data_IF_716244839881
#
_entry.id   IF_716244839881
#
_cell.length_a   1.000
_cell.length_b   1.000
_cell.length_c   1.000
_cell.angle_alpha   90.00
_cell.angle_beta   90.00
_cell.angle_gamma   90.00
#
_symmetry.space_group_name_H-M   'P 1'
#
loop_
_entity.id
_entity.type
_entity.pdbx_description
1 polymer ?
#
# COMPACT_ATOMS: atom_id res chain seq x y z
N UNK A 1 51.33 16.51 -1.20
CA UNK A 1 50.68 18.07 -2.23
C UNK A 1 48.90 17.43 -1.89
N UNK A 2 48.17 18.21 -0.78
CA UNK A 2 46.36 18.17 -1.01
C UNK A 2 46.17 19.38 -1.63
N UNK A 3 45.17 18.55 -2.93
CA UNK A 3 44.17 19.24 -3.91
C UNK A 3 43.08 19.43 -2.76
N UNK A 4 42.83 20.68 -2.96
CA UNK A 4 41.56 21.35 -2.36
C UNK A 4 40.29 21.57 -3.79
N UNK A 5 39.10 20.90 -3.68
CA UNK A 5 38.14 21.17 -4.37
C UNK A 5 37.41 22.51 -4.26
N UNK A 6 36.96 23.50 -4.86
CA UNK A 6 36.48 24.68 -4.58
C UNK A 6 35.16 24.56 -5.37
N UNK A 7 34.08 24.97 -4.92
CA UNK A 7 32.77 24.97 -5.15
C UNK A 7 31.98 26.05 -5.61
N UNK A 8 32.36 26.59 -6.57
CA UNK A 8 31.82 28.32 -6.86
C UNK A 8 30.01 27.92 -6.92
N UNK A 9 29.41 28.45 -6.14
CA UNK A 9 28.11 28.54 -6.41
C UNK A 9 27.40 29.57 -7.38
N UNK A 10 26.74 29.20 -8.42
CA UNK A 10 26.22 30.14 -9.34
C UNK A 10 25.38 30.18 -8.57
N UNK A 11 23.99 31.47 -8.37
CA UNK A 11 22.67 31.81 -8.01
C UNK A 11 22.24 31.89 -9.66
N UNK A 12 21.21 31.14 -9.83
CA UNK A 12 20.07 31.24 -10.55
C UNK A 12 19.20 32.18 -10.48
N UNK A 13 18.64 33.56 -11.09
CA UNK A 13 17.58 33.90 -10.78
C UNK A 13 16.75 33.25 -11.52
N UNK A 14 15.53 32.81 -10.61
CA UNK A 14 14.37 32.70 -11.12
C UNK A 14 13.43 33.45 -12.02
N UNK A 15 13.00 33.84 -12.96
CA UNK A 15 12.07 34.58 -13.61
C UNK A 15 10.69 33.68 -13.43
N UNK A 16 9.73 34.48 -12.67
CA UNK A 16 8.77 34.03 -12.64
C UNK A 16 7.55 34.73 -13.52
N UNK A 17 6.97 33.20 -14.18
CA UNK A 17 6.10 33.12 -15.48
C UNK A 17 4.60 33.37 -14.48
N UNK A 18 3.30 34.11 -14.70
CA UNK A 18 2.43 33.30 -14.20
C UNK A 18 1.46 32.15 -14.23
N UNK A 19 1.05 31.78 -13.82
CA UNK A 19 0.51 30.20 -13.86
C UNK A 19 -0.37 30.62 -14.68
N UNK A 20 -0.61 30.09 -15.95
CA UNK A 20 -1.90 30.13 -17.01
C UNK A 20 -2.41 29.09 -16.86
N UNK A 21 -4.14 28.85 -16.80
CA UNK A 21 -4.47 27.93 -16.95
C UNK A 21 -5.69 27.98 -18.37
N UNK A 22 -6.03 27.00 -18.96
CA UNK A 22 -7.55 27.26 -20.25
C UNK A 22 -8.15 26.54 -19.56
N UNK A 23 -9.51 27.17 -20.21
CA UNK A 23 -11.07 26.10 -19.70
C UNK A 23 -11.66 27.15 -20.93
N UNK A 24 -12.17 26.13 -21.56
CA UNK A 24 -13.35 26.34 -23.18
C UNK A 24 -12.35 27.44 -24.02
N UNK A 25 -11.54 27.28 -24.09
CA UNK A 25 -10.40 28.16 -25.12
C UNK A 25 -10.19 29.16 -24.40
N UNK A 26 -10.71 29.44 -23.58
CA UNK A 26 -10.09 31.30 -22.68
C UNK A 26 -9.07 30.91 -21.63
N UNK A 27 -8.13 31.78 -21.55
CA UNK A 27 -6.94 31.34 -20.78
C UNK A 27 -6.89 32.87 -19.50
N UNK A 28 -6.36 32.13 -18.41
CA UNK A 28 -6.48 32.99 -17.01
C UNK A 28 -5.67 33.12 -16.54
N UNK A 29 -5.04 34.21 -16.51
CA UNK A 29 -3.63 34.51 -15.55
C UNK A 29 -3.99 34.16 -14.13
N UNK A 30 -3.51 33.66 -13.36
CA UNK A 30 -3.69 33.41 -11.82
C UNK A 30 -2.81 34.23 -11.30
N UNK A 31 -2.92 35.35 -10.64
CA UNK A 31 -2.17 36.42 -9.68
C UNK A 31 -2.51 36.07 -8.77
N UNK A 32 -1.55 35.11 -8.02
CA UNK A 32 -1.32 34.26 -6.46
C UNK A 32 -0.14 35.59 -5.77
N UNK A 33 -0.69 36.01 -4.68
CA UNK A 33 -0.25 37.27 -3.78
C UNK A 33 0.77 36.79 -2.94
N UNK A 34 2.19 37.26 -2.91
CA UNK A 34 3.36 36.67 -2.19
C UNK A 34 2.93 36.99 -1.12
N UNK A 35 2.77 35.83 -0.79
CA UNK A 35 3.18 35.92 0.88
C UNK A 35 4.67 36.07 1.15
N UNK A 36 4.70 36.40 2.40
CA UNK A 36 6.68 36.39 2.96
C UNK A 36 6.97 35.54 3.05
N UNK A 37 8.20 34.86 2.69
CA UNK A 37 8.82 34.00 3.46
C UNK A 37 9.32 33.89 4.46
N UNK A 38 8.68 33.05 5.67
CA UNK A 38 9.16 32.63 6.84
C UNK A 38 9.87 31.37 6.76
N UNK A 39 11.17 31.17 6.96
CA UNK A 39 11.82 30.13 7.28
C UNK A 39 12.04 29.36 8.46
N UNK A 40 12.07 27.86 8.48
CA UNK A 40 11.53 27.14 9.38
C UNK A 40 9.99 26.55 10.01
N UNK A 41 9.27 25.95 9.53
CA UNK A 41 8.36 25.34 10.95
C UNK A 41 8.17 23.57 10.29
N UNK A 42 8.20 23.06 11.25
CA UNK A 42 8.08 21.81 11.61
C UNK A 42 6.90 21.46 11.21
N UNK A 43 6.20 19.95 10.56
CA UNK A 43 4.73 19.96 10.22
C UNK A 43 3.84 19.54 11.06
N UNK A 44 3.20 20.54 11.72
CA UNK A 44 2.28 20.57 12.64
C UNK A 44 0.87 20.32 12.33
N UNK A 45 0.46 19.09 12.47
CA UNK A 45 -1.17 18.63 11.94
C UNK A 45 -2.02 19.29 11.44
N UNK A 46 -2.37 18.81 10.13
CA UNK A 46 -3.50 19.62 8.86
C UNK A 46 -4.65 19.71 9.91
N UNK A 47 -5.24 20.63 10.83
CA UNK A 47 -6.04 20.79 11.44
C UNK A 47 -5.98 22.44 11.24
N UNK A 48 -5.46 22.97 11.29
CA UNK A 48 -5.35 24.63 11.63
C UNK A 48 -5.98 25.30 11.01
N UNK A 49 -6.02 25.22 9.68
CA UNK A 49 -6.96 26.14 8.55
C UNK A 49 -8.53 26.44 9.06
N UNK A 50 -9.21 25.49 9.77
CA UNK A 50 -10.51 25.61 9.79
C UNK A 50 -11.30 25.96 11.43
N UNK A 51 -10.13 25.84 12.47
CA UNK A 51 -9.94 26.23 13.76
C UNK A 51 -10.00 27.61 13.95
N UNK A 52 -9.03 28.30 12.54
CA UNK A 52 -9.02 30.04 12.57
C UNK A 52 -10.41 30.61 12.10
N UNK A 53 -10.60 29.47 10.79
CA UNK A 53 -12.59 30.73 11.04
C UNK A 53 -13.74 30.05 11.68
N UNK A 54 -13.31 29.63 12.64
CA UNK A 54 -14.25 29.23 13.52
C UNK A 54 -14.32 30.27 14.95
N UNK A 55 -12.69 30.56 15.02
CA UNK A 55 -12.28 31.14 15.78
C UNK A 55 -12.48 32.70 15.71
N UNK A 56 -12.25 33.58 14.31
CA UNK A 56 -12.64 34.75 14.25
C UNK A 56 -13.74 34.86 13.78
N UNK A 57 -14.78 33.97 13.58
CA UNK A 57 -16.16 33.72 13.60
C UNK A 57 -17.01 34.50 14.43
N UNK A 58 -16.37 33.58 15.64
CA UNK A 58 -16.48 33.74 17.06
C UNK A 58 -16.30 35.31 17.82
N UNK A 59 -15.34 35.22 17.91
CA UNK A 59 -14.61 36.71 17.95
C UNK A 59 -15.21 38.04 17.40
N UNK A 60 -15.77 38.00 15.91
CA UNK A 60 -16.49 39.13 15.74
C UNK A 60 -18.50 39.12 16.62
N UNK A 61 -18.64 38.28 16.77
CA UNK A 61 -20.01 37.89 17.41
C UNK A 61 -20.10 38.26 18.64
N UNK A 62 -18.76 38.13 19.86
CA UNK A 62 -19.26 39.25 20.60
C UNK A 62 -19.27 40.56 20.81
N UNK A 63 -18.42 41.03 20.03
CA UNK A 63 -18.10 42.79 20.20
C UNK A 63 -19.23 43.61 19.16
N UNK A 64 -19.90 42.91 18.62
CA UNK A 64 -21.62 43.72 17.67
C UNK A 64 -22.81 43.35 18.40
N UNK A 65 -23.71 44.18 18.69
CA UNK A 65 -25.32 44.15 18.69
C UNK A 65 -25.75 43.37 17.26
N UNK A 66 -25.24 41.99 16.89
CA UNK A 66 -25.78 41.73 15.86
C UNK A 66 -27.41 40.97 15.97
N UNK A 67 -28.27 41.56 15.51
CA UNK A 67 -29.20 40.82 15.13
C UNK A 67 -29.34 39.19 14.70
N UNK A 68 -29.99 38.87 15.82
CA UNK A 68 -30.12 37.28 16.05
C UNK A 68 -30.75 36.48 14.55
N UNK A 69 -29.59 35.68 14.03
CA UNK A 69 -29.89 35.45 12.56
C UNK A 69 -30.81 34.71 12.90
N UNK A 70 -32.12 34.93 11.98
CA UNK A 70 -33.09 34.03 11.73
C UNK A 70 -32.69 32.56 11.71
N UNK A 71 -33.32 31.62 12.78
CA UNK A 71 -33.33 30.36 12.94
C UNK A 71 -33.19 29.63 12.17
N UNK A 72 -34.24 29.85 11.46
CA UNK A 72 -34.17 28.60 9.35
C UNK A 72 -33.12 29.39 8.70
N UNK A 73 -32.76 30.63 8.78
CA UNK A 73 -31.29 30.85 8.14
C UNK A 73 -30.41 30.25 8.83
N UNK A 74 -29.76 29.75 9.89
CA UNK A 74 -28.91 29.22 11.01
C UNK A 74 -28.78 27.63 10.29
N UNK A 75 -29.93 27.17 10.50
CA UNK A 75 -30.42 25.74 10.17
C UNK A 75 -29.95 25.31 8.60
N UNK A 76 -30.45 26.01 7.62
CA UNK A 76 -29.81 26.38 5.92
C UNK A 76 -28.52 26.73 6.19
N UNK A 77 -27.59 27.20 6.77
CA UNK A 77 -26.37 27.61 6.32
C UNK A 77 -25.65 26.52 7.04
N UNK A 78 -26.33 25.84 8.12
CA UNK A 78 -25.62 24.06 8.59
C UNK A 78 -25.92 23.72 7.90
N UNK A 79 -27.00 22.67 7.51
CA UNK A 79 -27.09 22.00 6.41
C UNK A 79 -26.10 21.76 4.89
N UNK A 80 -26.09 23.19 4.20
CA UNK A 80 -25.46 23.46 3.17
C UNK A 80 -23.41 22.94 3.99
N UNK A 81 -23.15 23.18 5.11
CA UNK A 81 -21.88 23.22 5.86
C UNK A 81 -21.77 21.67 6.06
N UNK A 82 -22.66 20.92 6.74
CA UNK A 82 -23.10 19.32 6.43
C UNK A 82 -22.86 18.68 5.16
N UNK A 83 -23.37 19.55 3.78
CA UNK A 83 -23.56 18.95 2.61
C UNK A 83 -21.81 18.66 2.11
N UNK A 84 -21.34 20.40 2.36
CA UNK A 84 -20.28 20.48 2.02
C UNK A 84 -19.16 19.62 2.52
N UNK A 85 -19.08 19.12 3.63
CA UNK A 85 -18.39 18.45 4.40
C UNK A 85 -18.39 17.10 4.03
N UNK A 86 -19.35 16.62 3.57
CA UNK A 86 -19.85 15.29 3.08
C UNK A 86 -19.24 14.78 2.14
N UNK A 87 -19.25 16.19 1.18
CA UNK A 87 -18.47 15.57 -0.62
C UNK A 87 -17.15 16.58 -0.28
N UNK A 88 -16.99 17.08 0.31
CA UNK A 88 -15.03 17.04 0.61
C UNK A 88 -14.39 15.35 0.92
N UNK A 89 -15.21 15.41 2.28
CA UNK A 89 -14.80 13.82 2.65
C UNK A 89 -14.83 12.86 2.02
N UNK A 90 -15.98 12.76 0.74
CA UNK A 90 -15.92 11.93 -0.09
C UNK A 90 -14.76 12.16 -1.06
N UNK A 91 -14.83 13.05 -1.73
CA UNK A 91 -13.14 13.26 -2.48
C UNK A 91 -12.35 13.16 -2.31
N UNK A 92 -12.00 13.31 -0.76
CA UNK A 92 -10.91 12.93 -0.19
C UNK A 92 -10.48 11.49 -0.45
N UNK A 93 -11.78 10.36 0.12
CA UNK A 93 -11.79 9.34 -0.05
C UNK A 93 -11.45 8.67 -0.84
N UNK A 94 -12.11 9.44 -2.07
CA UNK A 94 -11.79 8.91 -3.50
C UNK A 94 -10.25 8.74 -3.91
N UNK A 95 -9.35 9.92 -3.43
CA UNK A 95 -8.16 10.64 -4.29
C UNK A 95 -7.34 9.10 -3.35
N UNK A 96 -7.72 9.00 -2.19
CA UNK A 96 -7.14 8.33 -1.77
C UNK A 96 -7.48 6.48 -1.97
N UNK A 97 -8.43 6.16 -2.74
CA UNK A 97 -8.47 5.27 -3.21
C UNK A 97 -7.79 4.91 -4.44
N UNK A 98 -7.69 6.11 -5.24
CA UNK A 98 -7.37 6.02 -6.32
C UNK A 98 -5.56 5.89 -6.44
N UNK A 99 -5.20 6.49 -5.21
CA UNK A 99 -3.74 6.47 -5.16
C UNK A 99 -3.17 4.85 -4.31
N UNK A 100 -3.93 4.67 -3.80
CA UNK A 100 -3.35 2.94 -2.79
C UNK A 100 -4.17 1.86 -4.17
N UNK A 101 -4.63 2.31 -5.02
CA UNK A 101 -4.96 1.36 -6.60
C UNK A 101 -4.12 1.59 -7.26
N UNK A 102 -3.47 2.63 -7.69
CA UNK A 102 -2.22 2.82 -8.35
C UNK A 102 -0.76 2.13 -7.88
N UNK A 103 -0.87 2.24 -6.31
CA UNK A 103 0.41 1.39 -5.95
C UNK A 103 0.30 -0.16 -5.97
N UNK A 104 -0.90 -0.64 -5.72
CA UNK A 104 -1.75 -2.18 -5.97
C UNK A 104 -1.04 -2.32 -6.96
N UNK A 105 -1.61 -1.90 -8.47
CA UNK A 105 -1.67 -2.30 -10.01
C UNK A 105 0.53 -2.30 -10.08
N UNK A 106 0.75 -1.49 -9.30
CA UNK A 106 2.51 -0.72 -9.85
C UNK A 106 2.95 -2.46 -9.02
N UNK A 107 2.63 -2.58 -7.94
CA UNK A 107 3.26 -3.86 -7.37
C UNK A 107 3.05 -5.15 -7.78
N UNK A 108 1.53 -5.08 -8.32
CA UNK A 108 1.10 -6.86 -8.80
C UNK A 108 1.90 -6.43 -10.57
N UNK A 109 2.07 -5.84 -10.87
CA UNK A 109 3.08 -5.84 -12.58
C UNK A 109 4.44 -6.35 -12.35
N UNK A 110 5.06 -5.25 -10.77
CA UNK A 110 6.70 -6.02 -10.27
C UNK A 110 6.37 -7.13 -9.64
N UNK A 111 5.55 -7.46 -9.46
CA UNK A 111 5.32 -8.91 -8.72
C UNK A 111 5.65 -9.97 -9.79
N UNK A 112 4.91 -9.75 -11.13
CA UNK A 112 4.09 -10.69 -12.00
C UNK A 112 5.39 -10.53 -13.04
N UNK A 113 5.67 -9.30 -13.09
CA UNK A 113 7.00 -9.35 -14.10
C UNK A 113 8.13 -10.05 -13.55
N UNK A 114 8.74 -9.83 -12.16
CA UNK A 114 10.21 -9.88 -11.58
C UNK A 114 10.08 -11.47 -11.14
N UNK A 115 8.56 -11.81 -10.71
CA UNK A 115 8.67 -12.73 -9.53
C UNK A 115 8.33 -14.53 -10.29
N UNK A 116 8.84 -15.55 -9.75
CA UNK A 116 8.85 -16.57 -9.84
C UNK A 116 8.53 -17.43 -8.69
N UNK A 117 7.05 -18.25 -8.96
CA UNK A 117 6.99 -18.92 -8.08
C UNK A 117 7.35 -20.91 -8.00
N UNK A 118 7.96 -20.78 -6.82
CA UNK A 118 8.91 -22.33 -6.55
C UNK A 118 7.84 -22.65 -5.60
N UNK A 119 8.25 -24.23 -5.37
CA UNK A 119 8.52 -25.23 -4.61
C UNK A 119 9.50 -25.68 -3.76
N UNK A 120 9.61 -25.91 -2.66
CA UNK A 120 10.31 -26.94 -1.84
C UNK A 120 10.13 -28.08 -1.87
N UNK A 121 10.75 -29.15 -3.15
CA UNK A 121 10.11 -30.18 -2.98
C UNK A 121 10.64 -31.34 -2.07
N UNK A 122 10.20 -32.33 -2.31
CA UNK A 122 10.44 -33.78 -0.72
C UNK A 122 11.97 -33.59 -0.74
N UNK A 123 12.50 -33.83 -1.95
CA UNK A 123 13.95 -34.01 -2.60
C UNK A 123 14.65 -33.13 -2.16
N UNK A 124 14.55 -31.90 -1.75
CA UNK A 124 15.04 -30.44 -1.02
C UNK A 124 15.32 -29.80 -2.48
N UNK A 125 15.02 -30.07 -3.42
CA UNK A 125 15.12 -29.07 -4.79
C UNK A 125 14.12 -28.06 -4.80
N UNK A 126 14.53 -27.24 -5.59
CA UNK A 126 13.32 -25.79 -5.68
C UNK A 126 13.15 -26.03 -6.97
N UNK A 127 11.62 -26.53 -6.94
CA UNK A 127 11.02 -26.80 -8.37
C UNK A 127 10.10 -25.23 -8.81
N UNK A 128 10.15 -25.06 -9.85
CA UNK A 128 9.10 -23.81 -10.28
C UNK A 128 7.92 -24.61 -10.35
N UNK A 129 6.95 -23.63 -9.85
CA UNK A 129 5.53 -23.98 -10.29
C UNK A 129 4.65 -23.69 -11.06
N UNK A 130 4.97 -23.01 -11.76
CA UNK A 130 4.52 -22.62 -12.91
C UNK A 130 5.26 -21.99 -13.96
N UNK A 131 5.01 -22.06 -15.54
CA UNK A 131 5.86 -21.57 -16.48
C UNK A 131 5.98 -20.24 -17.04
N UNK A 132 5.60 -19.18 -16.16
CA UNK A 132 5.70 -17.81 -15.59
C UNK A 132 4.03 -17.39 -15.61
N UNK A 133 4.12 -16.01 -15.44
CA UNK A 133 2.89 -15.36 -15.54
C UNK A 133 2.39 -14.97 -16.92
N UNK A 134 1.55 -14.78 -17.68
CA UNK A 134 0.94 -14.21 -18.86
C UNK A 134 0.54 -12.91 -18.60
N UNK A 135 1.03 -12.08 -19.23
CA UNK A 135 0.63 -10.75 -19.10
C UNK A 135 -1.05 -10.36 -18.82
N UNK A 136 -1.23 -9.24 -18.04
CA UNK A 136 -2.67 -9.22 -17.67
C UNK A 136 -3.87 -8.31 -18.70
N UNK A 137 -4.62 -9.15 -19.68
CA UNK A 137 -5.64 -8.44 -20.23
C UNK A 137 -6.00 -6.93 -19.79
N UNK A 138 -6.63 -6.04 -20.22
CA UNK A 138 -7.27 -4.78 -20.11
C UNK A 138 -8.33 -4.67 -18.73
N UNK A 139 -9.05 -6.20 -19.32
CA UNK A 139 -10.46 -6.98 -18.50
C UNK A 139 -9.71 -7.36 -17.06
N UNK A 140 -8.79 -8.18 -17.09
CA UNK A 140 -8.40 -8.98 -15.54
C UNK A 140 -7.95 -7.68 -14.81
N UNK A 141 -7.29 -6.85 -15.20
CA UNK A 141 -6.73 -5.62 -14.45
C UNK A 141 -7.81 -4.72 -14.22
N UNK A 142 -9.17 -4.39 -15.05
CA UNK A 142 -10.17 -4.24 -14.44
C UNK A 142 -11.19 -5.06 -13.34
N UNK A 143 -11.43 -6.08 -13.42
CA UNK A 143 -11.92 -7.16 -12.68
C UNK A 143 -11.41 -7.11 -11.21
N UNK A 144 -9.73 -7.47 -11.45
CA UNK A 144 -8.32 -6.96 -10.59
C UNK A 144 -9.40 -5.73 -9.69
N UNK A 145 -9.16 -4.69 -10.58
CA UNK A 145 -9.95 -3.49 -9.45
C UNK A 145 -11.21 -3.65 -8.79
N UNK A 146 -11.86 -4.50 -9.27
CA UNK A 146 -12.89 -4.61 -8.65
C UNK A 146 -13.08 -5.50 -7.61
N UNK A 147 -12.19 -6.50 -7.33
CA UNK A 147 -11.82 -7.71 -6.58
C UNK A 147 -10.99 -6.92 -5.15
N UNK A 148 -10.09 -6.02 -5.89
CA UNK A 148 -9.09 -5.85 -4.71
C UNK A 148 -9.33 -5.24 -3.21
N UNK A 149 -10.15 -4.41 -3.75
CA UNK A 149 -11.04 -3.32 -2.76
C UNK A 149 -11.58 -4.66 -1.59
N UNK A 150 -12.09 -5.46 -1.77
CA UNK A 150 -12.33 -6.92 -0.89
C UNK A 150 -11.64 -7.67 -0.86
N UNK A 151 -10.76 -8.43 -1.32
CA UNK A 151 -9.41 -8.91 -1.13
C UNK A 151 -8.74 -7.96 0.03
N UNK A 152 -8.26 -7.00 -0.33
CA UNK A 152 -7.64 -5.93 1.28
C UNK A 152 -7.91 -5.32 2.08
N UNK A 153 -9.42 -5.63 2.22
CA UNK A 153 -10.38 -5.05 3.10
C UNK A 153 -9.88 -6.23 4.34
N UNK A 154 -9.56 -5.96 5.92
CA UNK A 154 -9.58 -6.96 6.68
C UNK A 154 -10.50 -7.04 7.49
N UNK A 155 -11.62 -7.69 7.64
CA UNK A 155 -12.65 -8.24 8.45
C UNK A 155 -12.25 -7.70 9.86
N UNK A 156 -11.12 -8.18 10.46
CA UNK A 156 -10.98 -8.71 11.80
C UNK A 156 -10.37 -7.20 12.18
N UNK A 157 -9.97 -5.90 11.56
CA UNK A 157 -9.56 -5.36 11.67
C UNK A 157 -11.08 -4.15 10.97
N UNK A 158 -12.15 -4.53 11.30
CA UNK A 158 -13.50 -3.42 10.71
C UNK A 158 -13.19 -3.02 9.09
N UNK A 159 -13.00 -4.14 8.26
CA UNK A 159 -12.55 -4.06 6.76
C UNK A 159 -12.16 -2.84 6.42
N UNK A 160 -10.70 -1.98 7.11
CA UNK A 160 -9.52 -1.19 7.18
C UNK A 160 -8.85 -1.91 6.16
N UNK A 161 -8.70 -1.18 4.86
CA UNK A 161 -7.46 -1.33 4.16
C UNK A 161 -6.46 -0.75 4.74
N UNK A 162 -5.24 -1.79 4.85
CA UNK A 162 -3.88 -1.07 5.17
C UNK A 162 -2.63 -1.48 4.47
N UNK A 163 -1.95 -0.98 4.08
CA UNK A 163 -0.65 -1.53 3.43
C UNK A 163 -0.18 -3.02 3.42
N UNK A 164 -0.14 -3.50 4.60
CA UNK A 164 0.02 -4.81 4.76
C UNK A 164 -1.20 -5.97 4.14
N UNK A 165 -2.44 -5.46 4.44
CA UNK A 165 -3.65 -5.99 3.70
C UNK A 165 -3.61 -5.66 2.31
N UNK A 166 -3.33 -4.54 1.69
CA UNK A 166 -2.76 -4.72 0.17
C UNK A 166 -1.75 -5.30 -0.21
N UNK A 167 -0.79 -5.61 0.25
CA UNK A 167 0.56 -6.79 0.26
C UNK A 167 -0.03 -8.21 -0.02
N UNK A 168 -1.00 -8.37 1.17
CA UNK A 168 -1.34 -9.76 1.01
C UNK A 168 -2.63 -9.62 -0.12
N UNK A 169 -2.92 -9.06 -0.29
CA UNK A 169 -3.96 -8.98 -1.69
C UNK A 169 -3.50 -9.36 -2.65
N UNK A 170 -2.24 -8.78 -3.22
CA UNK A 170 -1.69 -8.43 -4.28
C UNK A 170 -0.62 -9.64 -3.98
N UNK A 171 -0.51 -10.65 -3.35
CA UNK A 171 0.16 -12.03 -3.49
C UNK A 171 -0.73 -12.85 -3.42
N UNK A 172 -1.94 -13.10 -3.02
CA UNK A 172 -2.88 -13.92 -2.77
C UNK A 172 -3.55 -13.69 -4.67
N UNK A 173 -3.75 -12.23 -5.04
CA UNK A 173 -3.92 -12.41 -6.79
C UNK A 173 -2.93 -12.97 -7.14
N UNK A 174 -1.65 -12.54 -7.28
CA UNK A 174 -0.63 -13.23 -7.98
C UNK A 174 -0.63 -14.56 -8.17
N UNK A 175 -1.06 -15.56 -6.71
CA UNK A 175 -0.98 -16.36 -7.02
C UNK A 175 -2.37 -17.46 -7.69
N UNK A 176 -3.06 -17.11 -7.20
CA UNK A 176 -4.51 -17.06 -8.34
C UNK A 176 -3.88 -17.14 -10.01
N UNK A 177 -3.58 -15.85 -9.96
CA UNK A 177 -3.61 -15.73 -11.47
C UNK A 177 -2.04 -16.66 -12.83
N UNK A 178 -1.49 -16.89 -11.54
CA UNK A 178 -0.29 -17.51 -11.28
C UNK A 178 -0.84 -19.67 -11.98
N UNK A 179 -2.61 -19.91 -11.41
CA UNK A 179 -2.56 -21.11 -10.56
C UNK A 179 -1.22 -21.62 -9.95
N UNK A 180 -1.22 -20.65 -8.57
CA UNK A 180 -0.74 -21.37 -7.69
C UNK A 180 -1.93 -21.67 -6.56
N UNK A 181 -2.95 -20.70 -6.76
CA UNK A 181 -3.96 -21.21 -6.17
C UNK A 181 -5.33 -21.42 -7.48
N UNK A 182 -5.59 -22.73 -7.36
CA UNK A 182 -6.20 -22.92 -9.01
C UNK A 182 -7.88 -22.14 -8.97
N UNK A 183 -8.03 -22.00 -7.80
CA UNK A 183 -9.84 -21.65 -7.51
C UNK A 183 -9.37 -19.83 -7.27
N UNK A 184 -10.51 -19.74 -7.13
CA UNK A 184 -10.86 -17.74 -7.14
C UNK A 184 -11.11 -17.97 -5.08
N UNK A 185 -9.65 -16.71 -5.25
CA UNK A 185 -9.59 -16.61 -3.77
C UNK A 185 -10.73 -15.45 -3.17
N UNK A 186 -10.86 -15.35 -2.41
CA UNK A 186 -11.81 -14.63 -1.34
C UNK A 186 -11.32 -14.22 -0.02
N UNK A 187 -11.31 -13.20 0.19
CA UNK A 187 -10.72 -13.01 2.12
C UNK A 187 -11.71 -13.31 3.29
N UNK A 188 -11.07 -14.65 4.01
CA UNK A 188 -11.47 -15.15 4.71
C UNK A 188 -11.75 -14.19 6.64
N UNK A 189 -13.24 -14.62 6.85
CA UNK A 189 -13.51 -13.68 7.30
C UNK A 189 -13.75 -13.58 8.41
N UNK A 190 -13.46 -14.49 9.46
CA UNK A 190 -12.88 -14.87 10.85
C UNK A 190 -12.27 -14.49 11.24
N UNK A 191 -10.62 -13.93 10.57
CA UNK A 191 -9.45 -13.72 10.58
C UNK A 191 -8.46 -14.54 11.20
N UNK A 192 -9.00 -15.92 10.88
CA UNK A 192 -8.06 -17.08 11.50
C UNK A 192 -6.73 -17.45 10.21
N UNK A 193 -7.17 -16.94 8.90
CA UNK A 193 -6.19 -17.24 7.95
C UNK A 193 -6.67 -15.79 7.25
N UNK A 194 -5.64 -15.33 6.38
CA UNK A 194 -5.51 -14.31 5.13
C UNK A 194 -6.86 -14.34 4.53
N UNK A 195 -7.13 -15.48 3.30
CA UNK A 195 -7.90 -15.76 2.38
C UNK A 195 -8.57 -17.57 2.38
N UNK A 196 -9.51 -18.03 2.21
CA UNK A 196 -9.69 -18.92 1.39
C UNK A 196 -10.17 -18.85 0.01
N UNK A 197 -10.29 -20.38 -0.62
CA UNK A 197 -10.29 -20.64 -2.04
C UNK A 197 -11.65 -21.39 -2.44
N UNK A 198 -12.47 -21.47 -3.42
CA UNK A 198 -13.79 -21.94 -3.40
C UNK A 198 -13.90 -23.25 -3.32
N UNK A 199 -12.54 -24.31 -2.60
CA UNK A 199 -12.61 -25.64 -2.16
C UNK A 199 -12.51 -25.52 -0.51
N UNK A 200 -12.72 -24.27 0.12
CA UNK A 200 -12.66 -24.32 1.33
C UNK A 200 -11.35 -23.84 1.50
N UNK A 201 -10.43 -24.23 1.29
CA UNK A 201 -8.60 -24.46 1.54
C UNK A 201 -8.34 -22.73 2.12
N UNK A 202 -8.04 -22.48 3.32
CA UNK A 202 -7.48 -21.38 4.21
C UNK A 202 -6.05 -21.03 3.14
N UNK A 203 -5.60 -20.00 3.23
CA UNK A 203 -4.13 -19.44 2.98
C UNK A 203 -3.62 -18.30 3.62
N UNK A 204 -2.54 -18.40 4.13
CA UNK A 204 -1.82 -17.15 4.89
C UNK A 204 -0.37 -16.39 3.51
N UNK A 205 -0.26 -15.47 4.04
CA UNK A 205 0.27 -14.60 3.20
C UNK A 205 1.43 -14.41 3.84
N UNK A 206 3.15 -14.70 3.98
CA UNK A 206 3.83 -14.15 4.62
C UNK A 206 4.65 -13.04 3.77
N UNK A 207 4.69 -11.92 4.39
CA UNK A 207 5.75 -11.25 3.42
C UNK A 207 7.12 -10.48 4.19
N UNK A 208 7.95 -11.19 4.63
CA UNK A 208 8.92 -10.56 5.20
C UNK A 208 9.96 -9.85 4.15
N UNK A 209 10.47 -8.72 4.91
CA UNK A 209 11.49 -7.54 4.15
C UNK A 209 12.49 -8.18 5.03
N UNK A 210 13.73 -7.76 4.09
CA UNK A 210 15.08 -7.02 4.53
C UNK A 210 15.03 -6.06 5.38
N UNK A 211 15.86 -5.95 6.21
CA UNK A 211 16.68 -4.54 6.60
C UNK A 211 17.09 -4.08 5.49
N UNK A 212 16.81 -2.60 5.42
CA UNK A 212 17.62 -1.30 4.84
C UNK A 212 18.56 -1.14 5.38
N UNK A 213 19.65 -0.73 4.50
CA UNK A 213 21.30 -0.24 4.82
C UNK A 213 21.22 0.50 6.38
N UNK A 214 19.81 1.36 6.60
CA UNK A 214 19.85 2.53 7.46
C UNK A 214 19.19 1.91 8.83
N UNK A 215 18.45 0.24 8.98
CA UNK A 215 17.78 -0.25 9.67
C UNK A 215 18.32 -0.84 10.50
N UNK A 216 17.83 -0.36 11.92
CA UNK A 216 18.55 -0.50 13.14
C UNK A 216 18.14 -2.10 13.43
N UNK A 217 17.70 -3.00 12.46
CA UNK A 217 16.83 -3.76 12.90
C UNK A 217 17.82 -5.19 12.38
N UNK A 218 17.48 -6.63 12.76
CA UNK A 218 18.29 -7.73 11.66
C UNK A 218 17.01 -8.26 11.39
N UNK A 219 17.29 -9.27 10.33
CA UNK A 219 16.19 -10.04 9.55
C UNK A 219 16.43 -11.20 10.24
N UNK A 220 15.23 -12.14 11.21
CA UNK A 220 15.34 -13.09 12.04
C UNK A 220 14.67 -13.95 11.09
N UNK A 221 15.29 -15.12 10.75
CA UNK A 221 14.62 -16.39 10.15
C UNK A 221 14.12 -17.14 10.75
N UNK A 222 14.12 -17.52 11.70
CA UNK A 222 13.44 -17.89 12.58
C UNK A 222 12.14 -17.87 13.66
N UNK A 223 11.93 -16.52 13.02
CA UNK A 223 10.67 -15.62 13.15
C UNK A 223 9.91 -15.61 12.54
N UNK A 224 10.82 -15.77 11.44
CA UNK A 224 9.88 -16.42 9.93
C UNK A 224 9.13 -18.00 10.13
N UNK A 225 10.21 -18.66 10.07
CA UNK A 225 10.10 -20.46 10.14
C UNK A 225 8.89 -20.27 11.19
N UNK A 226 9.05 -20.15 12.29
CA UNK A 226 7.91 -20.00 13.56
C UNK A 226 6.36 -19.35 13.32
N UNK A 227 6.22 -18.23 12.77
CA UNK A 227 4.81 -18.07 12.22
C UNK A 227 4.62 -19.24 10.56
N UNK A 228 5.51 -19.08 10.35
CA UNK A 228 5.43 -20.44 9.00
C UNK A 228 4.38 -21.81 9.56
N UNK A 229 5.19 -22.12 10.60
CA UNK A 229 4.84 -23.22 11.52
C UNK A 229 3.11 -23.27 12.32
N UNK A 230 3.09 -21.97 12.55
CA UNK A 230 1.85 -21.74 13.58
C UNK A 230 0.69 -22.22 12.25
N UNK A 231 0.67 -21.36 10.97
CA UNK A 231 0.20 -21.42 10.23
C UNK A 231 -0.34 -22.84 9.83
N UNK A 232 1.08 -23.43 9.51
CA UNK A 232 0.90 -25.30 8.45
C UNK A 232 0.39 -26.01 10.05
N UNK A 233 0.06 -26.00 11.35
CA UNK A 233 -0.48 -26.40 12.44
C UNK A 233 -2.17 -25.49 12.06
N UNK A 234 -2.46 -25.00 11.67
CA UNK A 234 -3.77 -24.28 11.70
C UNK A 234 -4.06 -25.35 10.45
N UNK A 235 -3.87 -25.81 9.70
CA UNK A 235 -4.07 -26.44 8.36
C UNK A 235 -4.03 -25.83 7.39
N UNK A 236 -3.72 -24.50 7.41
CA UNK A 236 -3.41 -23.48 6.37
C UNK A 236 -1.96 -23.91 5.04
N UNK A 237 -2.34 -23.16 4.20
CA UNK A 237 -1.36 -23.18 3.18
C UNK A 237 -0.54 -22.19 2.92
N UNK A 238 0.17 -21.72 2.82
CA UNK A 238 1.38 -20.58 2.91
C UNK A 238 2.08 -20.18 1.38
N UNK A 239 1.50 -18.55 1.78
CA UNK A 239 2.11 -18.07 0.57
C UNK A 239 3.62 -17.12 0.84
N UNK A 240 4.45 -17.50 0.92
CA UNK A 240 5.88 -16.73 1.30
C UNK A 240 6.36 -15.99 0.10
N UNK A 241 6.21 -14.87 0.15
CA UNK A 241 7.00 -13.77 -0.75
C UNK A 241 8.22 -13.43 0.09
N UNK A 242 9.07 -13.22 -1.26
CA UNK A 242 10.67 -13.31 -0.57
C UNK A 242 10.75 -12.05 -1.66
N UNK A 243 10.44 -10.86 -2.67
CA UNK A 243 10.82 -10.67 -3.28
C UNK A 243 11.40 -9.24 -2.67
N UNK A 244 11.20 -9.18 -1.67
CA UNK A 244 11.46 -8.14 -0.31
C UNK A 244 12.29 -8.36 0.29
N UNK A 245 13.16 -9.30 -0.10
CA UNK A 245 14.42 -10.08 0.83
C UNK A 245 15.49 -9.73 0.06
N UNK A 246 16.54 -9.74 0.34
CA UNK A 246 18.01 -9.81 -0.07
C UNK A 246 18.16 -11.00 0.07
N UNK A 247 19.54 -11.26 -1.53
CA UNK A 247 19.73 -12.53 -1.53
C UNK A 247 20.17 -13.57 -0.59
N UNK A 248 21.07 -12.77 0.36
CA UNK A 248 21.16 -13.85 2.15
C UNK A 248 20.73 -14.39 2.83
N UNK A 249 19.48 -13.16 2.78
CA UNK A 249 18.31 -13.77 3.88
C UNK A 249 16.93 -14.38 3.31
N UNK A 250 17.24 -14.36 1.71
CA UNK A 250 16.34 -15.17 1.02
C UNK A 250 17.05 -16.54 1.38
N UNK A 251 18.32 -16.67 0.77
CA UNK A 251 19.28 -18.26 1.25
C UNK A 251 19.05 -18.94 2.53
N UNK A 252 19.28 -18.02 3.58
CA UNK A 252 19.15 -18.21 4.72
C UNK A 252 17.86 -18.80 5.15
N UNK A 253 16.96 -18.03 5.25
CA UNK A 253 15.30 -18.37 5.07
C UNK A 253 15.06 -20.07 4.12
N UNK A 254 15.46 -19.87 3.19
CA UNK A 254 15.26 -21.08 2.53
C UNK A 254 15.67 -22.03 2.70
N UNK A 255 17.10 -22.39 3.38
CA UNK A 255 18.05 -23.54 3.80
C UNK A 255 17.49 -23.83 5.19
N UNK A 256 16.72 -22.58 6.10
CA UNK A 256 16.72 -23.31 7.53
C UNK A 256 14.69 -24.17 6.60
N UNK A 257 13.95 -23.49 5.94
CA UNK A 257 12.52 -24.02 5.73
C UNK A 257 13.18 -25.78 5.68
N UNK A 258 14.20 -25.87 4.77
CA UNK A 258 14.90 -26.89 3.76
C UNK A 258 14.95 -27.68 4.90
N UNK A 259 16.21 -27.55 5.98
CA UNK A 259 16.45 -28.69 6.97
C UNK A 259 15.52 -28.85 8.36
N UNK A 260 14.37 -27.42 8.40
CA UNK A 260 13.36 -27.73 9.41
C UNK A 260 12.08 -27.98 9.61
N UNK A 261 11.54 -28.32 8.07
CA UNK A 261 10.47 -28.67 7.85
C UNK A 261 10.22 -29.93 7.15
N UNK A 262 9.27 -30.89 7.52
CA UNK A 262 8.97 -32.07 6.62
C UNK A 262 8.21 -31.93 5.35
N UNK A 263 9.03 -33.11 4.67
CA UNK A 263 9.03 -33.01 3.08
C UNK A 263 7.11 -32.83 2.94
N UNK A 264 6.37 -33.30 3.59
CA UNK A 264 4.83 -33.04 3.73
C UNK A 264 4.24 -31.46 3.83
N UNK A 265 5.28 -30.78 5.47
CA UNK A 265 4.62 -29.27 5.43
C UNK A 265 5.40 -28.42 4.20
N UNK A 266 6.58 -29.03 3.90
CA UNK A 266 6.57 -27.78 2.22
C UNK A 266 6.01 -28.25 1.34
N UNK A 267 5.10 -29.05 1.51
CA UNK A 267 4.54 -29.37 0.02
C UNK A 267 3.19 -28.12 0.31
N UNK A 268 2.75 -27.73 1.14
CA UNK A 268 1.67 -27.00 1.71
C UNK A 268 2.11 -25.08 1.50
N UNK A 269 3.75 -25.31 1.13
CA UNK A 269 3.89 -23.84 0.98
C UNK A 269 4.32 -23.52 -0.38
N UNK A 270 3.89 -22.11 -0.71
CA UNK A 270 4.53 -21.95 -2.26
C UNK A 270 5.44 -20.33 -2.50
N UNK A 271 6.44 -20.20 -2.35
CA UNK A 271 7.45 -19.26 -2.41
C UNK A 271 7.45 -18.54 -3.58
N UNK A 272 7.62 -17.15 -3.62
CA UNK A 272 7.23 -15.93 -4.44
C UNK A 272 9.05 -15.62 -4.32
N UNK A 273 9.89 -15.81 -5.70
CA UNK A 273 11.04 -14.93 -5.46
C UNK A 273 11.51 -13.61 -6.68
N UNK A 274 12.45 -13.86 -6.19
CA UNK A 274 12.43 -12.70 -7.41
C UNK A 274 13.69 -13.45 -8.24
N UNK A 275 13.15 -13.24 -9.77
CA UNK A 275 13.98 -13.94 -10.80
C UNK A 275 15.35 -13.91 -10.64
N UNK A 276 16.05 -13.42 -10.18
CA UNK A 276 17.70 -13.11 -10.40
C UNK A 276 18.22 -14.14 -9.01
N UNK A 277 17.25 -14.24 -7.84
CA UNK A 277 17.21 -14.85 -6.84
C UNK A 277 17.11 -16.46 -6.88
N UNK A 278 16.64 -16.87 -8.45
CA UNK A 278 16.83 -18.50 -8.36
C UNK A 278 18.02 -18.95 -9.20
N UNK A 279 19.08 -18.37 -9.09
CA UNK A 279 20.07 -18.51 -9.32
C UNK A 279 20.96 -19.36 -8.06
N UNK A 280 20.43 -18.79 -6.90
CA UNK A 280 21.35 -18.90 -5.63
C UNK A 280 21.37 -20.88 -5.02
#
# INVERSE_FOLDING_TARGET
MINNVTLSGKSTQYNHRPLQVTKDSTVYDINVPQEEFIPSCTIQKPYAPLITYEKKLNKNIEDSNVCKLDESLQKSLQLKYDKSINIFSTALAHVARVKMFKLAASRINTVMATGRWVTLAGDNNINIATSGVKHFTKKEIEDMYKRFSHLASDPAKGNKISPGSIEEAVIAFAAEKGNIIPHRVEREKTGLSEFIDARGITWDVKSPVSPTFSGAWTFDPHHQLMKIRHDLSQGDRTLLNLTRCNAKDTKTLLNLLKDELEPEERSLIYILLNKEAIEL
#
